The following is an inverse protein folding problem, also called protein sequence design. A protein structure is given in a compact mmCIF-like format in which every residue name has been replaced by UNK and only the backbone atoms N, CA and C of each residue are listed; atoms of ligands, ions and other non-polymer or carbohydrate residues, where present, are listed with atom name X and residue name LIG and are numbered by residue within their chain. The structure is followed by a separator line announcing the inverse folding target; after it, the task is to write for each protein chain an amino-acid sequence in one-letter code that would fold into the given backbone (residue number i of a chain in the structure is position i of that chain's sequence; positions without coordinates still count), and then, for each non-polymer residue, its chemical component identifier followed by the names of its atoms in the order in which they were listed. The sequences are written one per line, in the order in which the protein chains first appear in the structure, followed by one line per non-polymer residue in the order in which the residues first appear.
data_IF_732556527415
#
_entry.id   IF_732556527415
#
_cell.length_a   1.000
_cell.length_b   1.000
_cell.length_c   1.000
_cell.angle_alpha   90.00
_cell.angle_beta   90.00
_cell.angle_gamma   90.00
#
_symmetry.space_group_name_H-M   'P 1'
#
loop_
_entity.id
_entity.type
_entity.pdbx_description
1 polymer ?
#
# COMPACT_ATOMS: atom_id res chain seq x y z
N UNK A 1 -15.44 -52.49 -14.99
CA UNK A 1 -14.97 -51.62 -14.47
C UNK A 1 -13.70 -51.16 -14.56
N UNK A 2 -13.44 -49.58 -15.02
CA UNK A 2 -13.95 -48.33 -14.44
C UNK A 2 -13.70 -47.49 -14.96
N UNK A 3 -15.03 -47.15 -15.17
CA UNK A 3 -15.32 -45.00 -15.12
C UNK A 3 -14.55 -44.46 -16.34
N UNK A 4 -15.18 -43.92 -17.80
CA UNK A 4 -14.87 -42.92 -18.03
C UNK A 4 -14.80 -42.14 -17.08
N UNK A 5 -13.77 -41.07 -16.74
CA UNK A 5 -14.07 -39.77 -16.36
C UNK A 5 -14.42 -38.45 -17.16
N UNK A 6 -15.70 -37.91 -16.74
CA UNK A 6 -16.65 -37.05 -17.48
C UNK A 6 -15.50 -36.35 -17.26
N UNK A 7 -14.60 -35.68 -18.55
CA UNK A 7 -14.97 -34.20 -19.08
C UNK A 7 -16.50 -33.72 -19.40
N UNK A 8 -17.11 -33.24 -18.11
CA UNK A 8 -18.31 -32.41 -18.26
C UNK A 8 -17.75 -31.05 -18.99
N UNK A 9 -17.91 -31.25 -20.71
CA UNK A 9 -17.74 -29.32 -20.87
C UNK A 9 -18.41 -28.93 -20.03
N UNK A 10 -17.40 -27.88 -19.72
CA UNK A 10 -18.05 -26.24 -18.47
C UNK A 10 -18.70 -25.31 -19.31
N UNK A 11 -19.78 -25.53 -20.21
CA UNK A 11 -20.73 -25.31 -21.00
C UNK A 11 -20.63 -23.68 -20.32
N UNK A 12 -19.87 -22.59 -21.62
CA UNK A 12 -20.80 -21.17 -21.23
C UNK A 12 -22.19 -21.10 -20.97
N UNK A 13 -22.35 -20.86 -19.56
CA UNK A 13 -23.87 -20.71 -19.38
C UNK A 13 -24.11 -19.00 -19.17
N UNK A 14 -24.60 -17.94 -19.88
CA UNK A 14 -24.90 -16.77 -19.19
C UNK A 14 -25.85 -16.79 -18.07
N UNK A 15 -25.63 -16.73 -17.07
CA UNK A 15 -26.41 -16.72 -15.95
C UNK A 15 -25.68 -15.92 -15.01
N UNK A 16 -26.66 -14.68 -14.41
CA UNK A 16 -26.41 -13.82 -13.06
C UNK A 16 -26.59 -14.79 -11.97
N UNK A 17 -24.75 -14.60 -11.06
CA UNK A 17 -24.64 -15.69 -9.87
C UNK A 17 -25.35 -14.32 -8.66
N UNK A 18 -25.64 -13.22 -8.89
CA UNK A 18 -25.67 -12.27 -7.98
C UNK A 18 -24.67 -11.42 -8.13
N UNK A 19 -25.27 -9.98 -7.25
CA UNK A 19 -24.50 -9.20 -7.23
C UNK A 19 -22.98 -9.13 -6.48
N UNK A 20 -23.19 -9.82 -5.55
CA UNK A 20 -21.74 -10.44 -4.64
C UNK A 20 -21.11 -10.52 -5.61
N UNK A 21 -21.11 -11.44 -5.96
CA UNK A 21 -20.37 -12.34 -7.23
C UNK A 21 -19.92 -11.57 -8.31
N UNK A 22 -20.71 -11.02 -8.81
CA UNK A 22 -20.17 -9.69 -9.89
C UNK A 22 -18.93 -8.53 -9.42
N UNK A 23 -19.58 -7.96 -8.28
CA UNK A 23 -18.43 -7.01 -7.81
C UNK A 23 -17.22 -7.51 -7.34
N UNK A 24 -16.99 -9.25 -6.66
CA UNK A 24 -15.71 -9.54 -6.70
C UNK A 24 -15.13 -10.25 -8.00
N UNK A 25 -15.99 -10.21 -9.06
CA UNK A 25 -14.96 -10.84 -10.29
C UNK A 25 -14.56 -9.21 -10.97
N UNK A 26 -15.82 -8.32 -11.09
CA UNK A 26 -15.28 -6.79 -11.16
C UNK A 26 -13.94 -6.42 -10.59
N UNK A 27 -13.91 -6.56 -9.32
CA UNK A 27 -12.73 -6.18 -8.47
C UNK A 27 -11.34 -6.54 -9.03
N UNK A 28 -11.82 -8.32 -9.12
CA UNK A 28 -10.48 -9.17 -9.81
C UNK A 28 -10.17 -8.34 -11.16
N UNK A 29 -11.07 -7.75 -11.74
CA UNK A 29 -10.58 -8.11 -13.14
C UNK A 29 -10.10 -6.49 -13.78
N UNK A 30 -10.37 -5.77 -12.46
CA UNK A 30 -9.69 -4.61 -12.80
C UNK A 30 -10.42 -3.24 -12.79
N UNK A 31 -12.02 -3.41 -12.76
CA UNK A 31 -12.97 -2.41 -12.87
C UNK A 31 -13.32 -1.68 -11.75
N UNK A 32 -13.40 -0.37 -11.65
CA UNK A 32 -13.71 0.50 -10.82
C UNK A 32 -15.18 0.57 -10.45
N UNK A 33 -16.10 -0.24 -11.00
CA UNK A 33 -17.62 0.24 -10.87
C UNK A 33 -17.97 -0.84 -9.72
N UNK A 34 -19.07 -1.26 -9.13
CA UNK A 34 -19.77 -1.98 -8.97
C UNK A 34 -21.33 -2.86 -9.58
N UNK A 35 -22.00 -3.62 -8.92
CA UNK A 35 -22.73 -4.58 -10.11
C UNK A 35 -23.89 -3.09 -9.84
N UNK A 36 -24.16 -2.35 -8.93
CA UNK A 36 -25.40 -1.42 -9.03
C UNK A 36 -25.04 -0.46 -9.85
N UNK A 37 -23.99 0.47 -10.12
CA UNK A 37 -23.44 1.11 -11.38
C UNK A 37 -23.07 0.06 -12.59
N UNK A 38 -23.21 -1.08 -12.91
CA UNK A 38 -22.88 -2.00 -13.83
C UNK A 38 -24.58 -2.18 -14.74
N UNK A 39 -25.27 -2.40 -13.33
CA UNK A 39 -26.77 -2.32 -13.69
C UNK A 39 -27.43 -1.07 -14.36
N UNK A 40 -27.00 -0.19 -13.72
CA UNK A 40 -27.63 0.98 -14.14
C UNK A 40 -26.79 1.82 -15.29
N UNK A 41 -26.08 1.29 -15.71
CA UNK A 41 -25.53 1.45 -17.48
C UNK A 41 -25.99 0.29 -18.25
N UNK A 42 -26.15 -0.45 -17.63
CA UNK A 42 -26.46 -1.47 -18.66
C UNK A 42 -28.77 -0.96 -19.27
N UNK A 43 -28.77 -0.54 -18.10
CA UNK A 43 -30.69 -0.24 -18.03
C UNK A 43 -30.69 0.51 -18.89
N UNK A 44 -29.77 2.05 -18.89
CA UNK A 44 -29.51 3.34 -19.83
C UNK A 44 -29.38 2.62 -21.25
N UNK A 45 -28.19 1.81 -21.50
CA UNK A 45 -28.18 1.66 -22.61
C UNK A 45 -28.91 0.43 -23.49
N UNK A 46 -29.60 -0.09 -22.28
CA UNK A 46 -30.67 -0.80 -23.47
C UNK A 46 -31.97 -0.11 -23.46
N UNK A 47 -31.98 1.12 -22.96
CA UNK A 47 -33.06 2.38 -23.28
C UNK A 47 -32.44 3.19 -24.57
N UNK A 48 -31.19 3.23 -24.76
CA UNK A 48 -30.64 3.89 -25.94
C UNK A 48 -30.45 2.70 -27.30
N UNK A 49 -31.10 1.46 -26.99
CA UNK A 49 -31.14 0.89 -28.25
C UNK A 49 -29.61 0.33 -28.57
N UNK A 50 -28.57 0.21 -27.37
CA UNK A 50 -27.04 0.21 -27.56
C UNK A 50 -26.89 -1.69 -27.45
N UNK A 51 -26.20 -2.40 -27.97
CA UNK A 51 -25.86 -3.78 -27.51
C UNK A 51 -25.28 -4.26 -26.61
N UNK A 52 -25.33 -5.51 -25.45
CA UNK A 52 -23.99 -5.33 -25.15
C UNK A 52 -22.81 -5.68 -25.24
N UNK A 53 -22.76 -5.72 -26.69
CA UNK A 53 -21.02 -5.90 -27.66
C UNK A 53 -19.96 -4.63 -27.36
N UNK A 54 -20.97 -3.38 -26.96
CA UNK A 54 -20.67 -2.24 -27.11
C UNK A 54 -20.75 -1.40 -25.33
N UNK A 55 -21.66 -2.04 -24.56
CA UNK A 55 -21.60 -1.52 -23.29
C UNK A 55 -20.28 -2.87 -22.70
N UNK A 56 -20.24 -3.45 -22.52
CA UNK A 56 -19.77 -4.20 -21.55
C UNK A 56 -17.89 -3.82 -21.69
N UNK A 57 -17.48 -3.80 -23.01
CA UNK A 57 -16.14 -3.11 -22.97
C UNK A 57 -15.81 -2.05 -22.49
N UNK A 58 -17.26 -0.88 -22.33
CA UNK A 58 -17.02 0.75 -21.67
C UNK A 58 -17.25 0.41 -20.19
N UNK A 59 -17.25 -0.89 -19.67
CA UNK A 59 -17.20 -1.32 -17.71
C UNK A 59 -15.73 -0.98 -17.67
N UNK A 60 -14.78 -1.18 -18.45
CA UNK A 60 -13.52 -0.54 -17.78
C UNK A 60 -12.67 0.33 -18.52
N UNK A 61 -11.81 0.73 -17.92
CA UNK A 61 -11.38 2.45 -18.34
C UNK A 61 -10.14 1.57 -19.22
N UNK A 62 -10.01 0.75 -19.32
CA UNK A 62 -8.42 -0.06 -20.28
C UNK A 62 -8.60 -0.98 -20.46
N UNK A 63 -7.84 -2.29 -20.82
CA UNK A 63 -7.86 -3.92 -21.19
C UNK A 63 -8.20 -4.51 -19.75
N UNK A 64 -9.12 -5.23 -19.48
CA UNK A 64 -9.32 -6.01 -18.53
C UNK A 64 -8.06 -7.17 -17.87
N UNK A 65 -8.05 -7.25 -16.50
CA UNK A 65 -6.84 -8.21 -16.77
C UNK A 65 -6.83 -8.99 -15.49
N UNK A 66 -7.23 -10.52 -15.76
CA UNK A 66 -7.52 -11.66 -15.81
C UNK A 66 -6.50 -11.99 -14.57
N UNK A 67 -7.01 -12.90 -13.76
CA UNK A 67 -5.92 -13.51 -12.82
C UNK A 67 -5.75 -15.54 -13.35
N UNK A 68 -6.88 -15.38 -13.85
CA UNK A 68 -6.97 -16.32 -14.88
C UNK A 68 -8.36 -16.54 -15.71
N UNK A 69 -8.06 -17.60 -16.55
CA UNK A 69 -9.24 -17.37 -17.80
C UNK A 69 -10.48 -17.92 -17.29
N UNK A 70 -10.48 -18.89 -16.25
CA UNK A 70 -11.86 -19.38 -15.46
C UNK A 70 -12.45 -18.29 -14.75
N UNK A 71 -11.52 -16.94 -14.34
CA UNK A 71 -12.44 -15.78 -14.17
C UNK A 71 -12.72 -14.83 -14.94
N UNK A 72 -12.10 -15.10 -16.02
CA UNK A 72 -12.65 -13.89 -17.53
C UNK A 72 -13.69 -14.26 -17.87
N UNK A 73 -13.51 -15.61 -17.87
CA UNK A 73 -15.52 -16.99 -17.90
C UNK A 73 -16.48 -16.00 -17.57
N UNK A 74 -16.36 -16.46 -15.97
CA UNK A 74 -17.27 -16.58 -15.44
C UNK A 74 -17.48 -15.29 -15.19
N UNK A 75 -16.82 -13.71 -15.38
CA UNK A 75 -17.26 -12.53 -15.11
C UNK A 75 -18.21 -12.34 -16.24
N UNK A 76 -18.12 -12.80 -17.51
CA UNK A 76 -18.32 -12.56 -18.73
C UNK A 76 -19.75 -13.30 -18.75
N UNK A 77 -19.95 -14.48 -18.15
CA UNK A 77 -21.00 -14.92 -17.81
C UNK A 77 -22.22 -14.46 -17.17
N UNK A 78 -21.36 -13.41 -15.78
CA UNK A 78 -22.17 -13.00 -15.37
C UNK A 78 -22.93 -11.58 -16.31
N UNK A 79 -21.83 -10.85 -16.37
CA UNK A 79 -21.97 -9.65 -17.44
C UNK A 79 -23.20 -9.88 -17.83
N UNK A 80 -23.28 -11.01 -19.21
CA UNK A 80 -24.43 -11.15 -20.23
C UNK A 80 -25.55 -11.95 -19.46
N UNK A 81 -25.41 -12.83 -18.29
CA UNK A 81 -26.67 -12.69 -17.54
C UNK A 81 -27.44 -11.75 -17.41
N UNK A 82 -26.68 -11.14 -16.72
CA UNK A 82 -27.40 -9.34 -16.01
C UNK A 82 -27.93 -8.96 -17.27
N UNK A 83 -27.28 -8.39 -18.27
CA UNK A 83 -27.97 -8.11 -19.67
C UNK A 83 -29.11 -8.89 -20.15
N UNK A 84 -29.50 -10.53 -20.12
CA UNK A 84 -30.02 -11.44 -20.79
C UNK A 84 -31.71 -10.94 -19.44
N UNK A 85 -31.06 -10.60 -18.30
CA UNK A 85 -32.21 -9.97 -17.22
C UNK A 85 -32.95 -8.77 -17.36
N UNK A 86 -31.67 -7.54 -18.08
CA UNK A 86 -32.83 -6.47 -18.72
C UNK A 86 -33.25 -6.44 -19.67
N UNK A 87 -32.81 -7.17 -21.15
CA UNK A 87 -33.98 -7.35 -21.78
C UNK A 87 -34.50 -7.99 -21.57
N UNK A 88 -34.91 -8.94 -20.86
CA UNK A 88 -35.98 -9.52 -20.42
C UNK A 88 -36.93 -8.54 -19.54
N UNK A 89 -36.85 -7.62 -19.10
CA UNK A 89 -37.51 -6.46 -18.11
C UNK A 89 -37.21 -7.66 -16.86
N UNK A 90 -36.36 -8.58 -16.18
CA UNK A 90 -36.55 -8.84 -15.23
C UNK A 90 -36.19 -8.30 -13.96
N UNK A 91 -36.97 -8.14 -12.71
CA UNK A 91 -36.19 -7.11 -12.07
C UNK A 91 -35.42 -8.00 -10.96
N UNK A 92 -33.87 -7.12 -11.33
CA UNK A 92 -32.77 -7.99 -11.08
C UNK A 92 -32.53 -7.87 -8.94
N UNK A 93 -32.63 -8.65 -8.51
CA UNK A 93 -32.46 -8.69 -6.76
C UNK A 93 -30.91 -8.71 -6.92
N UNK A 94 -30.11 -6.92 -5.81
CA UNK A 94 -29.06 -7.24 -6.17
C UNK A 94 -28.58 -8.19 -4.89
N UNK A 95 -29.34 -8.18 -4.05
CA UNK A 95 -29.31 -8.46 -2.47
C UNK A 95 -29.14 -10.03 -2.80
N UNK A 96 -29.63 -11.11 -3.31
CA UNK A 96 -29.16 -12.83 -3.56
C UNK A 96 -28.19 -12.74 -4.37
N UNK A 97 -27.34 -13.65 -3.82
CA UNK A 97 -26.42 -14.26 -4.58
C UNK A 97 -25.24 -15.00 -3.16
N UNK A 98 -24.50 -16.05 -3.57
CA UNK A 98 -23.80 -16.99 -2.76
C UNK A 98 -22.67 -16.17 -3.18
N UNK A 99 -22.06 -14.90 -1.78
CA UNK A 99 -21.13 -14.63 -1.76
C UNK A 99 -19.43 -15.15 -2.63
N UNK A 100 -19.02 -14.96 -3.69
CA UNK A 100 -17.70 -15.30 -3.81
C UNK A 100 -16.31 -15.26 -2.91
N UNK A 101 -15.71 -16.16 -2.67
CA UNK A 101 -14.60 -16.13 -1.66
C UNK A 101 -14.06 -15.13 -2.08
N UNK A 102 -13.54 -13.59 -1.98
CA UNK A 102 -12.89 -12.46 -1.89
C UNK A 102 -11.50 -13.56 -1.75
N UNK A 103 -10.92 -12.78 -2.81
CA UNK A 103 -9.40 -13.01 -2.90
C UNK A 103 -8.60 -12.29 -1.30
N UNK A 104 -8.40 -13.68 -0.90
CA UNK A 104 -7.85 -13.02 0.34
C UNK A 104 -6.32 -11.76 -0.06
N UNK A 105 -6.58 -10.67 0.32
CA UNK A 105 -5.72 -9.90 0.30
C UNK A 105 -4.48 -10.28 1.32
N UNK A 106 -3.50 -10.94 0.39
CA UNK A 106 -2.07 -11.00 1.05
C UNK A 106 -2.16 -10.30 2.10
N UNK A 107 -1.77 -10.07 3.31
CA UNK A 107 -1.83 -9.18 4.42
C UNK A 107 -0.21 -9.01 3.99
N UNK A 108 0.51 -7.48 4.28
CA UNK A 108 2.24 -7.59 4.41
C UNK A 108 2.47 -8.02 5.55
N UNK A 109 3.87 -9.04 5.41
CA UNK A 109 3.96 -9.24 6.64
C UNK A 109 5.28 -8.59 7.15
N UNK A 110 4.94 -7.97 8.53
CA UNK A 110 5.78 -7.19 9.39
C UNK A 110 7.25 -7.79 8.98
N UNK A 111 8.42 -7.62 9.31
CA UNK A 111 9.78 -7.79 9.03
C UNK A 111 10.25 -8.35 10.61
N UNK A 112 10.68 -9.32 10.77
CA UNK A 112 10.98 -10.20 12.16
C UNK A 112 11.75 -9.30 12.69
N UNK A 113 11.63 -9.19 13.90
CA UNK A 113 12.34 -7.56 14.73
C UNK A 113 13.63 -8.21 14.76
N UNK A 114 14.93 -7.25 14.81
CA UNK A 114 16.41 -7.68 14.89
C UNK A 114 16.91 -7.49 16.90
N UNK A 115 15.77 -6.88 17.52
CA UNK A 115 16.23 -6.98 19.13
C UNK A 115 16.47 -8.70 19.84
N UNK A 116 17.56 -8.49 20.57
CA UNK A 116 18.39 -7.47 20.98
C UNK A 116 19.62 -6.98 20.44
N UNK A 117 19.57 -7.79 18.50
CA UNK A 117 20.70 -7.21 17.74
C UNK A 117 20.58 -5.85 17.42
N UNK A 118 20.90 -5.64 15.97
CA UNK A 118 21.06 -4.74 15.32
C UNK A 118 20.45 -4.93 14.23
N UNK A 119 19.86 -4.06 13.25
CA UNK A 119 19.30 -4.19 12.16
C UNK A 119 19.98 -4.55 10.70
N UNK A 120 19.59 -5.56 10.37
CA UNK A 120 20.44 -6.05 8.88
C UNK A 120 20.28 -4.89 7.69
N UNK A 121 21.10 -5.19 6.71
CA UNK A 121 20.16 -4.61 5.24
C UNK A 121 18.85 -5.20 5.10
N UNK A 122 18.62 -6.75 5.25
CA UNK A 122 17.53 -7.37 4.58
C UNK A 122 16.44 -6.99 5.66
N UNK A 123 16.40 -6.44 6.82
CA UNK A 123 15.66 -6.12 8.33
C UNK A 123 15.09 -4.79 7.35
N UNK A 124 16.10 -3.70 6.99
CA UNK A 124 15.96 -2.22 6.85
C UNK A 124 15.07 -2.50 5.12
N UNK A 125 15.50 -3.42 4.07
CA UNK A 125 14.33 -3.38 2.85
C UNK A 125 13.44 -3.96 3.11
N UNK A 126 13.30 -5.05 4.19
CA UNK A 126 11.94 -6.01 4.73
C UNK A 126 10.64 -4.66 5.48
N UNK A 127 11.61 -4.14 5.89
CA UNK A 127 11.02 -2.61 6.94
C UNK A 127 10.24 -1.53 5.82
N UNK A 128 10.78 -1.13 4.89
CA UNK A 128 11.17 0.05 4.13
C UNK A 128 9.47 -0.59 3.22
N UNK A 129 9.50 -1.71 2.30
CA UNK A 129 8.82 -2.49 1.74
C UNK A 129 7.39 -2.99 2.43
N UNK A 130 7.53 -2.91 3.66
CA UNK A 130 6.46 -3.23 4.57
C UNK A 130 5.61 -1.72 4.74
N UNK A 131 6.40 -0.73 5.11
CA UNK A 131 6.02 0.38 5.01
C UNK A 131 5.20 1.06 3.69
N UNK A 132 5.60 0.88 2.21
CA UNK A 132 5.24 0.95 1.24
C UNK A 132 3.58 0.27 1.54
N UNK A 133 3.82 -1.55 1.26
CA UNK A 133 2.78 -2.32 1.38
C UNK A 133 1.56 -2.08 2.13
N UNK A 134 1.45 -1.66 3.05
CA UNK A 134 0.56 -1.60 4.34
C UNK A 134 0.35 0.05 4.86
N UNK A 135 -0.36 0.74 4.04
CA UNK A 135 -0.87 1.82 4.59
C UNK A 135 -1.37 2.23 5.59
N UNK A 136 -2.02 1.56 6.15
CA UNK A 136 -2.78 1.08 7.88
C UNK A 136 -1.93 1.19 8.81
N UNK A 137 -0.67 0.86 8.63
CA UNK A 137 0.73 0.71 9.25
C UNK A 137 1.50 1.73 9.15
N UNK A 138 1.50 2.41 8.13
CA UNK A 138 2.10 3.30 7.84
C UNK A 138 1.68 4.73 8.55
N UNK A 139 0.51 4.89 8.37
CA UNK A 139 0.00 5.55 8.95
C UNK A 139 -0.52 5.67 10.46
N UNK A 140 -0.35 4.61 11.11
CA UNK A 140 -0.68 4.01 12.38
C UNK A 140 0.90 4.72 13.15
N UNK A 141 1.98 4.69 12.36
CA UNK A 141 3.54 4.44 12.76
C UNK A 141 3.91 6.18 12.64
N UNK A 142 3.32 6.93 11.45
CA UNK A 142 3.22 7.97 11.13
C UNK A 142 2.33 9.24 12.53
N UNK A 143 1.67 8.74 12.80
CA UNK A 143 0.51 9.43 14.09
C UNK A 143 1.48 9.18 15.25
N UNK A 144 2.30 8.12 15.55
CA UNK A 144 3.06 7.65 16.73
C UNK A 144 4.46 8.31 16.60
N UNK A 145 5.04 8.54 15.18
CA UNK A 145 6.21 9.18 14.97
C UNK A 145 5.77 10.75 15.92
N UNK A 146 4.88 11.50 14.83
CA UNK A 146 3.73 12.58 15.12
C UNK A 146 3.85 13.14 16.91
N UNK A 147 3.49 12.31 17.12
CA UNK A 147 2.98 12.19 19.09
C UNK A 147 4.03 12.42 19.82
N UNK A 148 5.13 11.50 19.33
CA UNK A 148 6.09 10.87 20.30
C UNK A 148 7.26 11.68 20.28
N UNK A 149 7.53 12.30 18.74
CA UNK A 149 8.64 12.88 18.66
C UNK A 149 8.34 14.66 18.86
N UNK A 150 7.66 15.21 19.26
CA UNK A 150 7.50 16.50 19.40
C UNK A 150 8.77 17.18 19.36
N UNK A 151 9.57 17.09 19.97
CA UNK A 151 11.44 17.91 20.22
C UNK A 151 11.73 17.33 19.11
N UNK A 152 11.85 16.36 18.10
CA UNK A 152 13.23 16.16 17.56
C UNK A 152 12.02 16.87 16.09
N UNK A 153 11.12 16.99 16.44
CA UNK A 153 9.95 17.47 15.05
C UNK A 153 10.69 19.45 15.04
N UNK A 154 10.20 19.77 16.59
CA UNK A 154 10.23 20.92 16.57
C UNK A 154 11.84 21.43 16.53
N UNK A 155 12.78 20.22 16.37
CA UNK A 155 14.25 20.98 16.17
C UNK A 155 14.47 20.77 14.34
N UNK A 156 13.55 20.36 13.85
CA UNK A 156 13.68 19.82 12.73
C UNK A 156 13.02 21.32 12.18
N UNK A 157 11.84 21.74 12.57
CA UNK A 157 11.12 23.09 12.19
C UNK A 157 12.25 23.97 12.38
N UNK A 158 12.47 24.49 13.47
CA UNK A 158 13.38 25.37 13.70
C UNK A 158 15.31 25.41 13.08
N UNK A 159 14.86 24.38 12.22
CA UNK A 159 16.47 24.24 11.33
C UNK A 159 16.40 25.12 10.27
N UNK A 160 15.53 25.86 9.79
CA UNK A 160 15.56 26.80 8.91
C UNK A 160 15.99 26.19 7.43
N UNK A 161 15.44 24.61 7.32
CA UNK A 161 15.12 24.47 5.92
C UNK A 161 14.11 24.91 4.95
N UNK A 162 14.52 25.10 3.52
CA UNK A 162 14.15 25.16 2.37
C UNK A 162 12.47 23.76 2.66
N UNK A 163 11.33 24.25 2.05
CA UNK A 163 10.18 23.18 2.52
C UNK A 163 10.76 21.77 1.39
N UNK A 164 11.39 21.68 0.52
CA UNK A 164 12.27 20.47 0.22
C UNK A 164 12.94 19.90 1.11
N UNK A 165 13.96 20.60 1.66
CA UNK A 165 14.68 19.98 2.55
C UNK A 165 14.29 19.80 4.10
N UNK A 166 12.88 20.23 4.23
CA UNK A 166 12.31 19.98 5.46
C UNK A 166 11.30 18.04 5.23
N UNK A 167 11.20 18.62 3.81
CA UNK A 167 10.26 17.34 3.93
C UNK A 167 10.82 15.91 3.90
N UNK A 168 12.37 15.79 3.02
CA UNK A 168 13.16 14.87 2.90
C UNK A 168 13.29 14.92 4.27
N UNK A 169 13.93 15.62 5.31
CA UNK A 169 14.63 15.17 5.92
C UNK A 169 12.99 14.61 7.48
N UNK A 170 11.98 15.11 7.48
CA UNK A 170 10.96 14.82 7.91
C UNK A 170 10.77 13.00 7.74
N UNK A 171 10.38 13.60 6.24
CA UNK A 171 9.99 11.66 5.79
C UNK A 171 11.34 10.52 6.30
N UNK A 172 12.44 10.75 6.17
CA UNK A 172 13.34 10.00 6.37
C UNK A 172 13.81 10.00 7.75
N UNK A 173 13.40 11.16 8.67
CA UNK A 173 13.13 10.70 10.27
C UNK A 173 12.16 9.70 10.50
N UNK A 174 11.12 9.76 9.88
CA UNK A 174 9.72 9.17 9.78
C UNK A 174 10.22 7.54 10.27
N UNK A 175 10.79 7.13 8.60
CA UNK A 175 10.90 6.06 8.20
C UNK A 175 11.90 5.36 8.96
N UNK A 176 13.01 5.56 9.52
CA UNK A 176 14.07 5.51 10.66
C UNK A 176 13.35 5.49 12.05
N UNK A 177 12.65 5.75 12.51
CA UNK A 177 11.62 5.87 13.80
C UNK A 177 10.71 4.61 13.66
N UNK A 178 10.30 4.70 12.08
CA UNK A 178 9.28 3.22 11.91
C UNK A 178 10.11 1.85 11.84
N UNK A 179 11.44 1.59 11.50
CA UNK A 179 12.10 0.77 11.21
C UNK A 179 12.45 0.44 13.01
N UNK A 180 12.83 1.56 13.30
CA UNK A 180 13.18 0.76 14.99
C UNK A 180 11.69 0.36 15.95
N UNK A 181 10.49 0.90 15.38
CA UNK A 181 9.47 0.49 16.43
C UNK A 181 9.00 -1.03 15.70
N UNK A 182 9.40 -1.18 14.03
CA UNK A 182 9.07 -2.74 13.67
C UNK A 182 10.15 -3.48 14.60
N UNK A 183 11.04 -2.75 14.90
CA UNK A 183 12.72 -3.89 15.11
C UNK A 183 12.88 -3.83 16.49
N UNK A 184 12.51 -3.50 17.28
CA UNK A 184 12.94 -3.35 18.41
C UNK A 184 11.90 -3.21 19.56
N UNK A 185 10.76 -4.51 19.90
CA UNK A 185 10.12 -4.45 20.68
C UNK A 185 9.94 -4.29 22.07
N UNK A 186 10.61 -3.50 22.78
CA UNK A 186 9.27 -2.04 23.32
C UNK A 186 9.39 -0.76 22.95
N UNK A 187 10.25 -0.67 21.88
CA UNK A 187 9.78 0.93 20.88
C UNK A 187 10.71 1.62 21.78
N UNK A 188 10.43 3.18 20.90
CA UNK A 188 11.73 4.07 21.07
C UNK A 188 11.05 4.99 21.96
N UNK A 189 11.69 5.55 22.99
CA UNK A 189 10.85 6.99 23.88
C UNK A 189 10.86 8.45 22.93
N UNK A 190 9.93 9.08 23.38
CA UNK A 190 10.44 10.60 23.17
C UNK A 190 11.75 11.05 22.85
N UNK A 191 12.61 11.28 22.17
CA UNK A 191 13.82 12.26 22.28
C UNK A 191 13.99 13.39 22.68
N UNK A 192 14.97 13.37 23.78
CA UNK A 192 15.17 14.47 24.63
C UNK A 192 16.00 15.51 23.97
N UNK A 193 15.79 16.61 23.97
CA UNK A 193 16.74 17.84 23.34
C UNK A 193 18.23 17.89 23.51
N UNK A 194 18.73 17.36 24.54
CA UNK A 194 19.83 16.80 24.84
C UNK A 194 20.56 16.00 24.19
N UNK A 195 19.97 15.20 23.78
CA UNK A 195 20.66 14.15 22.47
C UNK A 195 20.45 14.20 21.54
N UNK A 196 20.17 15.84 20.55
CA UNK A 196 19.68 16.30 19.21
C UNK A 196 21.46 16.91 19.15
N UNK A 197 21.72 17.43 20.40
CA UNK A 197 23.06 18.20 20.28
C UNK A 197 24.36 16.85 20.22
N UNK A 198 25.69 17.05 19.81
CA UNK A 198 26.33 16.21 19.17
C UNK A 198 27.17 15.77 20.83
N UNK A 199 26.77 14.35 20.87
CA UNK A 199 26.92 13.53 22.05
C UNK A 199 28.24 12.09 21.49
N UNK A 200 29.15 12.70 21.91
CA UNK A 200 30.48 12.15 21.56
C UNK A 200 30.13 10.67 22.14
N UNK A 201 29.29 10.45 23.25
CA UNK A 201 29.31 9.01 24.22
C UNK A 201 28.18 8.33 23.50
N UNK A 202 27.58 8.61 22.25
CA UNK A 202 26.52 8.12 21.88
C UNK A 202 27.11 6.42 21.36
N UNK A 203 26.48 5.67 21.24
CA UNK A 203 26.59 3.95 20.86
C UNK A 203 26.84 4.30 19.46
N UNK A 204 27.67 3.87 18.62
CA UNK A 204 28.06 3.62 17.38
C UNK A 204 26.29 3.39 16.25
N UNK A 205 25.98 4.26 15.37
CA UNK A 205 24.75 4.06 14.82
C UNK A 205 25.13 2.52 13.85
N UNK A 206 24.14 1.97 13.52
CA UNK A 206 24.11 0.38 12.71
C UNK A 206 24.44 0.88 11.34
N UNK A 207 25.33 0.00 10.72
CA UNK A 207 26.11 0.40 9.27
C UNK A 207 24.62 0.45 8.85
N UNK A 208 23.88 -0.82 8.63
CA UNK A 208 22.40 -0.68 7.72
C UNK A 208 21.58 0.48 7.59
N UNK A 209 21.10 1.16 8.55
CA UNK A 209 20.59 2.71 8.92
C UNK A 209 20.98 3.50 8.28
N UNK A 210 22.89 3.70 8.43
CA UNK A 210 23.66 4.41 8.34
C UNK A 210 23.64 4.68 6.06
N UNK A 211 23.90 3.12 5.73
CA UNK A 211 24.21 3.53 4.45
C UNK A 211 22.64 3.07 3.89
N UNK A 212 21.31 3.21 4.58
CA UNK A 212 19.88 3.86 4.07
C UNK A 212 20.57 5.29 4.06
N UNK A 213 20.13 6.09 5.41
CA UNK A 213 20.31 7.27 5.16
C UNK A 213 21.11 7.87 3.69
N UNK A 214 22.16 7.50 3.56
CA UNK A 214 23.35 7.71 2.92
C UNK A 214 22.99 7.45 1.32
N UNK A 215 22.04 6.84 0.82
CA UNK A 215 20.81 6.13 -0.50
C UNK A 215 20.23 7.17 -0.53
N UNK A 216 19.38 7.01 0.24
CA UNK A 216 18.07 7.66 0.33
C UNK A 216 18.34 9.64 0.04
N UNK A 217 19.63 9.98 0.36
CA UNK A 217 20.03 11.46 0.42
C UNK A 217 20.60 11.72 -0.72
N UNK A 218 21.44 10.74 -1.28
CA UNK A 218 21.93 10.60 -2.58
C UNK A 218 20.54 10.13 -3.53
N UNK A 219 19.75 9.64 -3.57
CA UNK A 219 18.40 9.95 -4.30
C UNK A 219 17.64 11.12 -4.43
N UNK A 220 17.40 12.09 -3.14
CA UNK A 220 17.16 13.05 -3.21
C UNK A 220 18.34 14.51 -3.46
N UNK A 221 19.30 14.40 -4.55
CA UNK A 221 19.72 15.20 -4.59
C UNK A 221 20.26 15.03 -6.32
N UNK A 222 19.77 13.93 -6.37
CA UNK A 222 19.71 13.10 -7.42
C UNK A 222 18.30 13.20 -8.52
N UNK A 223 17.36 13.86 -7.76
CA UNK A 223 16.28 14.07 -7.83
C UNK A 223 15.92 14.93 -9.18
N UNK A 224 15.13 14.93 -10.34
CA UNK A 224 15.12 15.37 -11.72
C UNK A 224 14.35 16.34 -11.55
N UNK A 225 12.96 16.28 -10.58
CA UNK A 225 11.92 17.10 -10.62
C UNK A 225 12.34 18.47 -9.67
N UNK A 226 13.01 18.06 -8.38
CA UNK A 226 13.57 18.58 -7.45
C UNK A 226 14.76 18.75 -6.41
N UNK A 227 15.76 18.90 -7.27
CA UNK A 227 16.88 18.30 -6.48
C UNK A 227 17.62 19.15 -5.80
N UNK A 228 18.16 18.32 -4.33
CA UNK A 228 18.37 19.28 -3.15
C UNK A 228 19.46 20.02 -3.61
N UNK A 229 19.66 21.37 -3.16
CA UNK A 229 21.02 22.01 -3.50
C UNK A 229 22.23 21.46 -2.43
N UNK A 230 23.41 21.52 -2.99
CA UNK A 230 24.29 20.40 -2.18
C UNK A 230 24.46 21.24 -0.58
N UNK A 231 24.78 22.73 -0.58
CA UNK A 231 24.41 23.25 0.72
C UNK A 231 23.46 22.33 1.68
N UNK A 232 22.02 22.67 1.32
CA UNK A 232 21.24 22.10 2.08
C UNK A 232 21.06 20.78 2.30
N UNK A 233 21.22 19.65 1.09
CA UNK A 233 21.91 18.22 1.46
C UNK A 233 22.77 18.27 2.38
N UNK A 234 23.82 18.73 3.10
CA UNK A 234 24.98 18.76 3.73
C UNK A 234 24.29 19.32 5.22
N UNK A 235 22.76 20.32 5.36
CA UNK A 235 22.51 20.33 6.43
C UNK A 235 21.23 19.25 6.86
N UNK A 236 20.58 18.84 5.68
CA UNK A 236 20.20 17.96 6.13
C UNK A 236 20.41 16.49 6.51
N UNK A 237 21.55 16.19 6.03
CA UNK A 237 22.74 15.02 6.03
C UNK A 237 22.76 14.99 7.95
N UNK A 238 23.29 16.16 7.78
CA UNK A 238 23.91 16.55 9.43
C UNK A 238 22.93 15.94 10.23
N UNK A 239 21.58 17.31 10.16
CA UNK A 239 20.08 17.04 10.70
C UNK A 239 19.68 15.64 10.81
N UNK A 240 19.62 14.70 10.05
CA UNK A 240 19.04 13.01 10.15
C UNK A 240 20.02 12.44 10.75
N UNK A 241 21.49 12.25 10.46
CA UNK A 241 22.33 11.82 11.22
C UNK A 241 21.91 12.16 13.07
N UNK A 242 21.73 13.57 13.04
CA UNK A 242 21.66 13.29 14.71
C UNK A 242 20.06 12.86 15.15
N UNK A 243 19.64 13.18 14.11
CA UNK A 243 18.08 12.62 14.57
C UNK A 243 18.23 10.84 14.72
N UNK A 244 18.66 9.97 14.19
CA UNK A 244 19.05 8.80 14.07
C UNK A 244 19.80 8.62 15.25
N UNK A 245 20.70 8.89 15.48
CA UNK A 245 21.45 8.86 16.79
C UNK A 245 20.99 8.92 17.95
N UNK A 246 20.32 10.16 17.76
CA UNK A 246 18.87 10.14 19.38
C UNK A 246 17.85 9.30 19.61
N UNK A 247 17.20 8.60 18.17
CA UNK A 247 16.59 7.60 18.43
C UNK A 247 17.36 6.12 18.58
N UNK A 248 18.08 6.16 17.93
CA UNK A 248 18.74 4.92 18.14
C UNK A 248 19.43 4.60 19.99
N UNK A 249 19.69 5.95 20.40
CA UNK A 249 19.60 6.18 22.38
C UNK A 249 18.36 6.10 22.58
N UNK A 250 17.35 6.63 22.21
CA UNK A 250 16.16 6.27 22.71
C UNK A 250 15.23 5.12 23.07
N UNK A 251 15.84 4.02 22.47
CA UNK A 251 15.47 2.95 21.94
C UNK A 251 15.00 2.19 23.96
N UNK A 252 13.98 1.61 23.86
CA UNK A 252 12.92 1.57 25.48
C UNK A 252 14.04 -0.15 26.01
N UNK A 253 14.49 -0.19 27.11
CA UNK A 253 14.55 -1.39 28.00
C UNK A 253 16.38 -1.34 27.69
N UNK A 254 17.39 -0.77 27.13
CA UNK A 254 18.26 -0.42 26.46
C UNK A 254 19.23 -0.94 28.14
#
# INVERSE_FOLDING_TARGET
MSRSKNRDSDDFQRQFEGAPTLDGLLELSGSTLDSAQVLARMQEAHGQGRPHTDVIPSLFDGEPRFPSPDIARRLYQNLLGLWDCVETGQTVRLDDGPRPPRPKKVKPVAPPAFHPGEPTGEFVEAAWRYLEDDEKARTRLSHSFENRQDTLLGELDGAGLTDEGYGVARHLLFELYAMLELGWPPGVASVRSAALVADTTAPPMPESLRTYVDEVLFEAEQDEEQPLEAQELEAVRALVQRGLAALWSARKGR
#
